data_IF_635729669197
#
_entry.id   IF_635729669197
#
_cell.length_a   1.000
_cell.length_b   1.000
_cell.length_c   1.000
_cell.angle_alpha   90.00
_cell.angle_beta   90.00
_cell.angle_gamma   90.00
#
_symmetry.space_group_name_H-M   'P 1'
#
loop_
_entity.id
_entity.type
_entity.pdbx_description
1 polymer ?
#
# COMPACT_ATOMS: atom_id res chain seq x y z
N UNK A 1 7.84 -5.43 7.94
CA UNK A 1 8.53 -5.08 6.88
C UNK A 1 7.40 -4.04 6.16
N UNK A 2 8.48 -3.18 4.92
CA UNK A 2 7.77 -2.11 4.84
C UNK A 2 6.23 -2.57 4.04
N UNK A 3 5.04 -2.97 4.02
CA UNK A 3 3.86 -3.49 3.43
C UNK A 3 4.17 -4.57 2.83
N UNK A 4 4.66 -5.15 3.82
CA UNK A 4 5.19 -6.99 3.33
C UNK A 4 5.98 -6.86 1.42
N UNK A 5 6.89 -6.07 1.55
CA UNK A 5 7.29 -6.13 0.35
C UNK A 5 6.84 -5.24 -0.64
N UNK A 6 5.67 -4.56 -0.51
CA UNK A 6 4.91 -4.11 -1.91
C UNK A 6 5.92 -2.99 -2.27
N UNK A 7 6.51 -2.07 -1.42
CA UNK A 7 7.43 -1.06 -1.79
C UNK A 7 8.88 -1.67 -2.72
N UNK A 8 9.40 -2.80 -2.45
CA UNK A 8 10.09 -3.08 -3.33
C UNK A 8 9.52 -3.99 -4.54
N UNK A 9 8.29 -3.41 -5.04
CA UNK A 9 7.84 -4.13 -6.27
C UNK A 9 6.50 -2.87 -6.37
N UNK A 10 7.06 -1.82 -6.98
CA UNK A 10 6.24 -0.81 -7.47
C UNK A 10 5.13 -1.02 -8.64
N UNK A 11 3.76 -0.49 -8.51
CA UNK A 11 3.00 -0.76 -9.17
C UNK A 11 3.55 0.25 -10.53
N UNK A 12 3.69 -0.34 -11.82
CA UNK A 12 3.80 0.23 -13.15
C UNK A 12 3.41 1.68 -13.36
N UNK A 13 2.24 1.95 -12.91
CA UNK A 13 2.20 3.74 -13.10
C UNK A 13 2.88 4.42 -12.64
N UNK A 14 3.59 3.64 -10.77
CA UNK A 14 5.13 4.68 -10.51
C UNK A 14 6.01 4.81 -11.07
N UNK A 15 6.51 3.35 -11.46
CA UNK A 15 7.69 3.45 -11.99
C UNK A 15 7.82 4.07 -13.48
N UNK A 16 6.56 4.22 -14.25
CA UNK A 16 6.43 4.83 -15.41
C UNK A 16 6.65 6.29 -15.12
N UNK A 17 6.22 6.79 -13.66
CA UNK A 17 6.41 7.99 -13.17
C UNK A 17 8.03 8.69 -12.62
N UNK A 18 8.60 7.43 -12.25
CA UNK A 18 10.05 7.27 -11.85
C UNK A 18 10.81 7.16 -13.07
N UNK A 19 10.77 6.48 -14.04
CA UNK A 19 11.20 6.57 -15.30
C UNK A 19 11.14 7.61 -16.44
N UNK A 20 10.13 8.35 -16.28
CA UNK A 20 10.02 9.76 -16.84
C UNK A 20 11.45 10.74 -16.77
N UNK A 21 11.65 10.68 -15.22
CA UNK A 21 13.06 11.66 -15.14
C UNK A 21 14.24 11.54 -14.70
N UNK A 22 14.00 9.89 -15.78
CA UNK A 22 15.97 9.87 -16.03
C UNK A 22 16.19 9.01 -14.92
N UNK A 23 16.44 9.39 -13.74
CA UNK A 23 16.56 8.51 -12.95
C UNK A 23 16.61 7.05 -12.54
N UNK A 24 18.27 6.51 -12.78
CA UNK A 24 17.62 4.81 -13.09
C UNK A 24 17.91 4.29 -11.28
N UNK A 25 17.09 3.62 -10.86
CA UNK A 25 17.38 3.20 -9.29
C UNK A 25 16.03 1.59 -9.69
N UNK A 26 16.79 0.61 -8.91
CA UNK A 26 15.63 -0.63 -8.84
C UNK A 26 14.71 0.07 -7.97
N UNK A 27 12.81 -0.75 -7.81
CA UNK A 27 12.11 -0.66 -6.86
C UNK A 27 12.76 -0.61 -5.36
N UNK A 28 13.48 -1.38 -5.15
CA UNK A 28 13.91 -2.02 -3.62
C UNK A 28 14.98 -0.86 -3.33
N UNK A 29 15.58 0.03 -4.14
CA UNK A 29 16.22 1.17 -4.00
C UNK A 29 15.40 2.01 -3.47
N UNK A 30 14.65 2.76 -4.38
CA UNK A 30 13.90 3.25 -4.11
C UNK A 30 13.04 4.07 -2.82
N UNK A 31 12.63 2.14 -2.62
CA UNK A 31 11.65 1.96 -1.20
C UNK A 31 12.91 2.55 -0.35
N UNK A 32 14.10 1.72 -0.08
CA UNK A 32 14.92 1.87 1.30
C UNK A 32 15.47 3.40 1.16
N UNK A 33 15.52 3.79 0.14
CA UNK A 33 16.16 5.15 -0.05
C UNK A 33 15.34 6.59 0.67
N UNK A 34 14.10 6.17 0.15
CA UNK A 34 13.11 7.19 0.85
C UNK A 34 12.77 6.78 2.34
N UNK A 35 12.80 5.51 3.02
CA UNK A 35 12.93 5.36 4.01
C UNK A 35 14.11 6.16 5.15
N UNK A 36 15.32 6.14 5.05
CA UNK A 36 16.49 6.55 5.33
C UNK A 36 17.13 7.31 5.04
N UNK A 37 15.83 8.34 4.22
CA UNK A 37 15.89 9.77 3.93
C UNK A 37 15.30 10.79 5.21
N UNK A 38 14.56 9.75 5.88
CA UNK A 38 13.18 10.53 6.98
C UNK A 38 14.56 10.11 8.46
N UNK A 39 15.09 11.31 9.02
CA UNK A 39 15.41 11.22 10.02
C UNK A 39 15.10 10.62 11.09
N UNK A 40 14.16 10.51 11.50
CA UNK A 40 13.25 9.73 12.35
C UNK A 40 13.35 8.00 12.61
N UNK A 41 13.64 7.79 11.50
CA UNK A 41 13.45 6.04 10.81
C UNK A 41 14.92 5.56 11.67
N UNK A 42 14.83 5.29 12.11
CA UNK A 42 15.99 4.70 12.52
C UNK A 42 16.25 3.10 12.21
N UNK A 43 15.55 2.56 12.08
CA UNK A 43 15.99 0.81 11.33
C UNK A 43 14.61 0.66 10.14
N UNK A 44 15.03 0.08 9.42
CA UNK A 44 14.41 -0.30 8.06
C UNK A 44 14.50 -2.13 7.79
N UNK A 45 13.04 -2.72 8.23
CA UNK A 45 12.99 -4.14 8.30
C UNK A 45 12.42 -4.47 7.21
N UNK A 46 13.59 -4.96 6.33
CA UNK A 46 13.19 -5.66 5.17
C UNK A 46 13.31 -7.51 4.71
N UNK A 47 12.37 -7.97 4.30
CA UNK A 47 11.79 -9.18 4.16
C UNK A 47 12.43 -9.44 2.60
N UNK A 48 13.58 -10.17 3.12
CA UNK A 48 14.68 -10.51 1.66
C UNK A 48 14.29 -11.97 1.81
N UNK A 49 13.99 -13.24 0.43
CA UNK A 49 13.72 -14.06 0.20
C UNK A 49 14.60 -14.74 -0.72
N UNK A 50 15.96 -14.10 -0.99
CA UNK A 50 17.33 -14.92 -2.11
C UNK A 50 18.48 -14.13 -1.55
N UNK A 51 19.76 -14.58 -1.51
CA UNK A 51 20.43 -13.73 -1.55
C UNK A 51 21.08 -12.85 -2.15
N UNK A 52 20.72 -13.03 -3.39
CA UNK A 52 21.07 -11.32 -4.20
C UNK A 52 20.00 -10.31 -3.50
N UNK A 53 18.40 -10.61 -2.77
CA UNK A 53 18.05 -9.76 -2.10
C UNK A 53 18.86 -8.68 -1.04
N UNK A 54 19.37 -9.72 0.06
CA UNK A 54 20.40 -9.88 0.73
C UNK A 54 21.81 -8.54 0.16
N UNK A 55 22.31 -9.20 -0.50
CA UNK A 55 23.40 -8.56 -1.37
C UNK A 55 23.39 -6.67 -1.33
N UNK A 56 22.43 -7.16 -2.21
CA UNK A 56 21.33 -5.50 -2.92
C UNK A 56 21.10 -4.31 -1.66
N UNK A 57 20.28 -5.30 -0.78
CA UNK A 57 20.40 -4.64 0.19
C UNK A 57 20.76 -3.95 0.91
N UNK A 58 22.29 -4.80 1.42
CA UNK A 58 23.14 -4.19 2.09
C UNK A 58 24.15 -3.04 1.50
N UNK A 59 24.24 -3.32 0.21
CA UNK A 59 24.75 -2.46 -0.95
C UNK A 59 24.19 -0.88 -1.01
N UNK A 60 22.63 -1.14 -0.59
CA UNK A 60 21.27 0.02 -0.55
C UNK A 60 22.33 0.55 0.78
N UNK A 61 22.26 0.01 1.73
CA UNK A 61 22.62 0.04 3.11
C UNK A 61 23.28 0.88 3.58
N UNK A 62 24.98 0.42 2.84
CA UNK A 62 26.15 1.21 2.75
C UNK A 62 25.94 2.21 2.36
N UNK A 63 25.21 3.29 2.16
CA UNK A 63 25.41 4.28 1.73
C UNK A 63 23.86 4.81 2.65
N UNK A 64 23.37 4.40 3.43
CA UNK A 64 22.12 5.13 4.15
C UNK A 64 22.82 6.33 4.70
N UNK A 65 21.61 7.37 4.97
CA UNK A 65 22.36 8.52 5.98
C UNK A 65 20.78 9.05 5.83
N UNK A 66 20.42 9.99 6.98
CA UNK A 66 19.34 10.97 6.66
C UNK A 66 19.23 11.84 5.93
N UNK A 67 18.44 12.84 5.06
CA UNK A 67 18.31 13.94 4.15
C UNK A 67 19.24 13.23 3.04
N UNK A 68 19.38 12.14 2.47
CA UNK A 68 20.45 11.67 1.47
C UNK A 68 19.96 11.94 -0.01
N UNK A 69 18.41 11.91 -0.04
CA UNK A 69 17.63 12.15 -1.44
C UNK A 69 18.13 13.45 -2.53
N UNK A 70 18.29 13.87 -3.53
CA UNK A 70 18.60 14.83 -3.82
C UNK A 70 17.10 15.44 -4.03
N UNK A 71 17.21 16.55 -4.37
CA UNK A 71 15.70 17.53 -4.80
C UNK A 71 15.14 16.54 -5.78
N UNK A 72 15.66 16.29 -6.45
CA UNK A 72 15.42 15.60 -8.41
C UNK A 72 15.01 14.49 -7.78
N UNK A 73 15.27 14.16 -6.85
CA UNK A 73 14.56 12.55 -6.80
C UNK A 73 13.64 12.41 -5.89
N UNK A 74 13.53 13.82 -4.52
CA UNK A 74 12.28 13.75 -3.85
C UNK A 74 11.10 14.18 -5.12
N UNK A 75 11.33 15.21 -5.86
CA UNK A 75 10.65 15.64 -6.91
C UNK A 75 9.95 14.61 -7.38
N UNK A 76 10.68 13.27 -8.38
CA UNK A 76 10.58 11.75 -8.65
C UNK A 76 9.37 10.98 -7.81
N UNK A 77 10.07 11.08 -6.63
CA UNK A 77 8.82 10.10 -5.60
C UNK A 77 7.92 10.66 -5.51
N UNK A 78 7.78 12.04 -5.19
CA UNK A 78 6.34 13.07 -5.33
C UNK A 78 5.54 12.96 -6.44
N UNK A 79 6.47 12.71 -7.62
CA UNK A 79 5.41 12.22 -8.81
C UNK A 79 4.78 11.15 -9.10
N UNK A 80 5.74 9.80 -8.57
CA UNK A 80 5.54 8.94 -8.40
C UNK A 80 4.15 8.15 -7.25
N UNK A 81 4.17 8.97 -6.15
CA UNK A 81 3.04 9.04 -5.24
C UNK A 81 1.66 9.39 -5.64
N UNK A 82 1.79 10.82 -6.37
CA UNK A 82 0.68 11.47 -6.91
C UNK A 82 0.30 10.33 -8.04
N UNK A 83 0.61 9.87 -8.81
CA UNK A 83 0.26 9.23 -9.86
C UNK A 83 -0.14 7.76 -9.37
N UNK A 84 0.07 7.27 -8.32
CA UNK A 84 -0.56 6.13 -7.24
C UNK A 84 -1.92 6.46 -6.71
N UNK A 85 -1.99 7.89 -6.12
CA UNK A 85 -2.89 8.41 -5.45
C UNK A 85 -4.08 8.77 -6.72
N UNK A 86 -3.98 9.20 -7.88
CA UNK A 86 -5.13 9.32 -8.90
C UNK A 86 -4.85 7.90 -9.68
N UNK A 87 -4.37 6.71 -9.78
CA UNK A 87 -4.63 5.99 -10.06
C UNK A 87 -6.06 5.33 -10.10
N UNK A 88 -6.60 5.39 -11.28
CA UNK A 88 -7.89 4.94 -11.74
C UNK A 88 -8.67 3.97 -10.90
N UNK A 89 -9.89 4.33 -10.11
CA UNK A 89 -10.54 3.25 -9.39
C UNK A 89 -9.54 3.01 -7.85
N UNK A 90 -8.26 3.71 -7.67
CA UNK A 90 -7.76 4.10 -6.35
C UNK A 90 -8.62 4.36 -5.24
N UNK A 91 -8.64 3.69 -3.85
CA UNK A 91 -9.38 4.02 -2.59
C UNK A 91 -8.36 4.62 -1.67
N UNK A 92 -8.64 6.08 -1.45
CA UNK A 92 -7.49 6.78 -0.76
C UNK A 92 -7.73 6.75 0.70
N UNK A 93 -7.08 5.41 1.23
CA UNK A 93 -7.42 4.93 2.13
C UNK A 93 -6.38 4.53 3.38
N UNK A 94 -5.91 5.23 4.25
CA UNK A 94 -4.38 5.51 4.56
C UNK A 94 -4.27 3.87 5.45
N UNK A 95 -5.44 3.74 6.09
CA UNK A 95 -5.68 2.48 6.42
C UNK A 95 -4.99 2.43 8.77
N UNK A 96 -5.45 3.83 9.06
CA UNK A 96 -5.56 4.38 9.67
C UNK A 96 -6.25 3.49 11.24
N UNK A 97 -7.27 2.88 10.28
CA UNK A 97 -8.31 1.75 11.59
C UNK A 97 -9.35 3.00 12.61
N UNK A 98 -9.16 3.92 12.08
CA UNK A 98 -10.47 4.81 12.83
C UNK A 98 -11.98 4.32 12.62
N UNK A 99 -12.05 3.58 11.62
CA UNK A 99 -13.31 3.18 11.01
C UNK A 99 -13.84 1.76 11.80
N UNK A 100 -12.76 1.43 12.72
CA UNK A 100 -13.06 0.33 13.71
C UNK A 100 -13.28 0.31 15.17
N UNK A 101 -13.96 0.05 16.11
CA UNK A 101 -14.90 -1.50 15.79
C UNK A 101 -16.07 -0.67 14.83
N UNK A 102 -16.18 -1.50 13.42
CA UNK A 102 -17.48 -1.78 12.91
C UNK A 102 -18.49 -2.96 13.22
N UNK A 103 -19.85 -2.48 13.90
CA UNK A 103 -20.56 -3.23 14.25
C UNK A 103 -21.04 -4.63 13.58
N UNK A 104 -20.85 -4.64 12.20
CA UNK A 104 -20.58 -6.16 11.56
C UNK A 104 -19.53 -6.39 11.20
N UNK A 105 -18.46 -6.62 11.72
CA UNK A 105 -16.99 -6.86 11.93
C UNK A 105 -16.25 -6.82 10.65
N UNK A 106 -16.57 -5.91 9.66
CA UNK A 106 -15.95 -5.66 8.04
C UNK A 106 -15.00 -4.85 8.17
N UNK A 107 -13.40 -5.59 7.88
CA UNK A 107 -11.92 -5.43 8.02
C UNK A 107 -12.08 -4.37 7.02
N UNK A 108 -12.48 -3.02 7.14
CA UNK A 108 -12.58 -1.97 6.29
C UNK A 108 -11.34 -1.24 5.72
N UNK A 109 -10.60 -0.88 6.65
CA UNK A 109 -9.15 -0.56 6.18
C UNK A 109 -7.95 -1.83 5.93
N UNK A 110 -8.58 -2.85 6.28
CA UNK A 110 -7.54 -3.88 5.57
C UNK A 110 -7.89 -4.35 4.11
N UNK A 111 -9.47 -4.24 3.77
CA UNK A 111 -10.11 -4.18 2.70
C UNK A 111 -9.47 -3.25 1.77
N UNK A 112 -9.28 -2.42 1.62
CA UNK A 112 -9.29 -0.91 0.96
C UNK A 112 -8.02 -0.53 1.07
N UNK A 113 -6.49 -0.53 2.02
CA UNK A 113 -5.32 -0.72 1.74
C UNK A 113 -4.44 -1.52 1.21
N UNK A 114 -4.88 -2.71 1.64
CA UNK A 114 -3.85 -3.99 1.40
C UNK A 114 -4.72 -4.54 0.02
N UNK A 115 -6.04 -4.72 0.06
CA UNK A 115 -6.41 -5.97 -0.54
C UNK A 115 -6.40 -5.29 -1.84
N UNK A 116 -7.68 -4.90 -2.06
CA UNK A 116 -8.39 -3.52 -3.18
C UNK A 116 -7.42 -2.89 -4.32
N UNK A 117 -6.24 -1.71 -3.36
CA UNK A 117 -5.23 -0.89 -4.09
C UNK A 117 -4.55 -2.07 -4.39
N UNK A 118 -4.01 -2.72 -3.85
CA UNK A 118 -3.27 -3.60 -4.57
C UNK A 118 -3.91 -4.39 -5.69
N UNK A 119 -4.64 -5.17 -5.65
CA UNK A 119 -5.38 -5.44 -6.93
C UNK A 119 -5.72 -4.65 -7.96
N UNK A 120 -5.88 -3.06 -7.72
CA UNK A 120 -5.57 -2.50 -8.69
C UNK A 120 -4.54 -2.51 -9.64
N UNK A 121 -3.33 -2.28 -8.68
CA UNK A 121 -2.18 -1.56 -9.14
C UNK A 121 -1.31 -2.79 -9.74
N UNK A 122 -1.53 -3.99 -9.66
CA UNK A 122 -0.76 -4.91 -9.88
C UNK A 122 -1.14 -6.08 -10.70
N UNK A 123 -2.64 -5.51 -10.84
CA UNK A 123 -3.67 -6.71 -11.46
C UNK A 123 -3.26 -8.28 -11.38
N UNK A 124 -3.26 -8.16 -10.45
CA UNK A 124 -3.67 -9.63 -9.93
C UNK A 124 -4.37 -10.27 -9.60
N UNK A 125 -5.51 -10.67 -9.98
CA UNK A 125 -6.45 -11.20 -9.22
C UNK A 125 -6.46 -12.62 -8.47
N UNK A 126 -5.53 -13.57 -8.45
CA UNK A 126 -5.33 -14.40 -7.86
C UNK A 126 -4.72 -14.19 -6.36
N UNK A 127 -3.59 -13.56 -6.32
CA UNK A 127 -2.74 -13.17 -5.36
C UNK A 127 -4.40 -12.59 -4.47
N UNK A 128 -5.03 -11.00 -4.81
CA UNK A 128 -5.87 -10.47 -4.61
C UNK A 128 -6.89 -11.00 -3.64
N UNK A 129 -7.60 -12.16 -3.92
CA UNK A 129 -7.85 -13.23 -3.53
C UNK A 129 -8.01 -14.31 -2.69
N UNK A 130 -6.30 -14.72 -2.84
CA UNK A 130 -5.86 -15.14 -1.66
C UNK A 130 -5.52 -14.63 -0.34
N UNK A 131 -5.49 -13.14 -0.83
CA UNK A 131 -5.23 -12.57 0.20
C UNK A 131 -5.92 -11.93 0.70
N UNK A 132 -7.00 -11.78 0.39
CA UNK A 132 -8.98 -11.75 0.61
C UNK A 132 -9.49 -12.64 2.10
N UNK A 133 -8.99 -14.19 0.96
CA UNK A 133 -9.91 -15.17 1.71
C UNK A 133 -8.58 -15.32 3.06
N UNK A 134 -7.28 -15.68 3.01
CA UNK A 134 -6.79 -16.25 3.84
C UNK A 134 -6.61 -14.94 5.06
N UNK A 135 -6.74 -13.94 4.94
CA UNK A 135 -6.63 -12.43 5.98
C UNK A 135 -7.92 -12.23 6.05
N UNK A 136 -8.99 -12.93 5.92
CA UNK A 136 -10.85 -12.32 6.36
C UNK A 136 -10.74 -13.55 6.80
N UNK A 137 -10.18 -14.05 7.82
CA UNK A 137 -10.32 -14.78 8.79
C UNK A 137 -10.87 -14.58 9.82
N UNK A 138 -12.22 -14.59 10.44
CA UNK A 138 -12.92 -14.20 11.58
C UNK A 138 -12.03 -14.14 12.78
N UNK A 139 -11.02 -14.80 13.12
CA UNK A 139 -9.75 -14.73 13.85
C UNK A 139 -8.25 -13.70 13.67
N UNK A 140 -8.47 -13.06 12.68
CA UNK A 140 -7.39 -12.44 12.73
C UNK A 140 -7.49 -10.91 12.14
N UNK A 141 -8.68 -10.85 11.24
CA UNK A 141 -8.77 -9.47 10.62
C UNK A 141 -9.86 -8.89 10.10
N UNK A 142 -11.48 -10.10 10.58
CA UNK A 142 -12.98 -9.26 10.68
C UNK A 142 -13.09 -9.93 9.52
N UNK A 143 -14.57 -9.35 8.53
CA UNK A 143 -15.46 -9.90 7.94
C UNK A 143 -15.54 -9.10 6.36
N UNK A 144 -15.80 -10.01 5.57
CA UNK A 144 -15.71 -9.52 4.01
C UNK A 144 -16.34 -8.49 3.46
N UNK A 145 -16.14 -7.37 2.54
CA UNK A 145 -17.26 -6.74 2.19
C UNK A 145 -18.48 -6.68 2.31
N UNK A 146 -18.87 -8.20 1.46
CA UNK A 146 -19.88 -8.17 1.66
C UNK A 146 -21.13 -9.08 2.87
N UNK A 147 -20.33 -8.83 4.16
CA UNK A 147 -20.52 -8.25 5.59
C UNK A 147 -21.33 -6.85 5.49
N UNK A 148 -20.84 -5.90 4.78
CA UNK A 148 -21.55 -4.23 5.03
C UNK A 148 -23.24 -4.62 4.71
N UNK A 149 -23.59 -3.82 5.58
CA UNK A 149 -25.13 -3.59 5.83
C UNK A 149 -25.58 -2.04 5.31
N UNK A 150 -24.13 -1.21 5.09
CA UNK A 150 -24.71 0.35 4.65
C UNK A 150 -24.82 1.16 6.22
N UNK A 151 -24.43 0.35 7.25
CA UNK A 151 -25.43 1.58 8.70
C UNK A 151 -24.96 2.83 8.61
N UNK A 152 -23.45 3.15 7.98
CA UNK A 152 -23.42 4.29 7.82
C UNK A 152 -22.31 4.57 9.50
N UNK A 153 -22.30 4.33 9.91
CA UNK A 153 -21.57 4.25 11.29
C UNK A 153 -20.11 4.58 10.92
N UNK A 154 -19.36 4.27 9.72
CA UNK A 154 -18.04 4.23 9.41
C UNK A 154 -17.26 5.28 9.23
N UNK A 155 -19.09 6.45 8.16
CA UNK A 155 -18.52 7.80 7.91
C UNK A 155 -17.89 8.73 8.71
N UNK A 156 -19.03 9.28 9.66
CA UNK A 156 -18.25 9.76 11.39
C UNK A 156 -17.09 9.80 11.05
N UNK A 157 -16.62 8.58 11.45
CA UNK A 157 -15.02 8.39 11.47
C UNK A 157 -13.90 8.69 10.86
N UNK A 158 -14.21 8.22 9.67
CA UNK A 158 -13.20 8.12 8.48
C UNK A 158 -12.50 10.17 8.28
N UNK A 159 -11.85 10.13 8.66
CA UNK A 159 -10.20 11.29 8.48
C UNK A 159 -10.33 11.70 6.89
N UNK A 160 -10.63 10.89 5.93
CA UNK A 160 -10.57 10.93 4.89
C UNK A 160 -11.79 11.81 4.39
N UNK A 161 -12.99 11.20 5.10
CA UNK A 161 -14.29 11.40 4.50
C UNK A 161 -14.64 11.06 3.43
N UNK A 162 -14.06 9.02 3.46
CA UNK A 162 -14.58 8.31 2.28
C UNK A 162 -16.15 7.48 2.43
N UNK A 163 -16.49 7.71 1.11
CA UNK A 163 -17.81 7.06 1.33
C UNK A 163 -17.97 5.33 1.26
N UNK A 164 -17.39 5.05 2.80
CA UNK A 164 -17.23 3.74 2.85
C UNK A 164 -18.08 2.51 2.01
N UNK A 165 -19.30 2.55 2.96
CA UNK A 165 -20.53 1.90 2.41
C UNK A 165 -20.56 1.90 0.60
N UNK A 166 -20.52 2.60 -0.02
CA UNK A 166 -20.68 2.49 -1.27
C UNK A 166 -19.39 2.11 -1.95
N UNK A 167 -18.42 2.21 -1.20
CA UNK A 167 -16.41 1.47 -1.91
C UNK A 167 -16.53 0.20 -1.51
N UNK A 168 -17.56 -0.16 -0.35
CA UNK A 168 -17.53 -1.51 0.07
C UNK A 168 -18.10 -2.09 -1.09
N UNK A 169 -19.69 -1.60 -1.65
CA UNK A 169 -20.32 -2.24 -2.11
C UNK A 169 -19.30 -2.20 -3.68
N UNK A 170 -18.58 -1.46 -4.40
CA UNK A 170 -17.76 -1.56 -5.38
C UNK A 170 -16.22 -2.74 -5.25
N UNK A 171 -16.01 -2.73 -3.98
CA UNK A 171 -15.33 -3.63 -3.35
C UNK A 171 -15.88 -5.12 -3.74
N UNK A 172 -16.98 -5.48 -3.49
CA UNK A 172 -17.72 -6.39 -3.29
C UNK A 172 -17.72 -7.16 -5.00
N UNK A 173 -18.37 -6.51 -5.35
CA UNK A 173 -18.81 -5.79 -7.20
C UNK A 173 -17.25 -6.76 -7.95
N UNK A 174 -16.23 -6.17 -7.39
CA UNK A 174 -15.18 -6.24 -7.79
C UNK A 174 -14.24 -7.79 -8.07
N UNK A 175 -14.37 -7.86 -6.74
CA UNK A 175 -13.50 -9.03 -5.85
C UNK A 175 -14.49 -10.54 -6.28
N UNK A 176 -15.75 -10.25 -6.10
CA UNK A 176 -17.30 -11.13 -6.00
C UNK A 176 -16.82 -11.59 -4.34
N UNK A 177 -16.83 -10.93 -3.72
CA UNK A 177 -17.02 -11.35 -1.82
C UNK A 177 -17.28 -10.42 -1.25
#
# INVERSE_FOLDING_TARGET
PVRTGFLANLPQVMRNALASTGINKPDAEWALDYLWDIPEVSVAVSGMGSMEDVEANLKYASKARPNMLTPAEREALGAAICAYRHAPGHIDCTGCYQCIPCPHNVAIGYIFAYVYNNYLLHKNKERALSDYTVSMSPVQRGDPASSCVACGECLAKCPQHLDIPNLLARVKETMGK
#
